data_IF_562724368935
#
_entry.id   IF_562724368935
#
_cell.length_a   1.000
_cell.length_b   1.000
_cell.length_c   1.000
_cell.angle_alpha   90.00
_cell.angle_beta   90.00
_cell.angle_gamma   90.00
#
_symmetry.space_group_name_H-M   'P 1'
#
loop_
_entity.id
_entity.type
_entity.pdbx_description
1 polymer ?
#
# COMPACT_ATOMS: atom_id res chain seq x y z
N UNK A 1 -15.19 23.50 -13.53
CA UNK A 1 -14.97 23.18 -12.03
C UNK A 1 -13.99 22.01 -12.49
N UNK A 2 -12.40 22.33 -11.72
CA UNK A 2 -11.47 21.46 -11.29
C UNK A 2 -12.13 19.63 -10.95
N UNK A 3 -11.47 18.65 -11.35
CA UNK A 3 -12.05 17.78 -11.15
C UNK A 3 -11.08 17.05 -10.31
N UNK A 4 -10.82 16.81 -9.15
CA UNK A 4 -9.88 16.07 -8.28
C UNK A 4 -10.10 14.65 -8.35
N UNK A 5 -8.74 13.84 -8.38
CA UNK A 5 -8.43 12.90 -8.37
C UNK A 5 -7.95 12.49 -6.94
N UNK A 6 -8.28 11.34 -5.88
CA UNK A 6 -7.34 11.13 -4.65
C UNK A 6 -6.67 9.47 -4.89
N UNK A 7 -5.14 9.70 -4.77
CA UNK A 7 -4.76 8.83 -5.03
C UNK A 7 -3.58 8.04 -3.80
N UNK A 8 -3.48 6.79 -3.34
CA UNK A 8 -3.03 6.38 -2.07
C UNK A 8 -1.75 5.31 -2.61
N UNK A 9 -0.83 6.03 -1.90
CA UNK A 9 0.70 5.42 -1.98
C UNK A 9 0.76 4.04 -1.18
N UNK A 10 1.62 3.38 -2.46
CA UNK A 10 2.12 1.74 -2.08
C UNK A 10 2.92 1.23 -1.01
N UNK A 11 3.66 0.44 -0.74
CA UNK A 11 4.72 0.30 0.50
C UNK A 11 6.26 1.16 -0.34
N UNK A 12 6.50 1.62 0.36
CA UNK A 12 8.03 2.73 0.02
C UNK A 12 7.88 3.66 0.44
N UNK A 13 6.65 4.39 0.65
CA UNK A 13 6.06 5.85 1.36
C UNK A 13 6.40 5.50 2.80
N UNK A 14 6.43 4.57 3.84
CA UNK A 14 6.09 4.47 5.29
C UNK A 14 7.46 5.62 5.65
N UNK A 15 7.25 6.11 6.74
CA UNK A 15 8.46 6.81 7.70
C UNK A 15 7.60 7.07 8.78
N UNK A 16 8.51 7.54 9.89
CA UNK A 16 8.09 7.23 11.48
C UNK A 16 7.26 8.50 11.56
N UNK A 17 6.56 9.84 10.80
CA UNK A 17 6.30 10.59 11.08
C UNK A 17 4.78 10.52 10.43
N UNK A 18 4.50 9.56 9.96
CA UNK A 18 3.41 9.67 8.76
C UNK A 18 1.89 9.66 9.31
N UNK A 19 2.10 9.52 10.56
CA UNK A 19 0.71 9.58 11.24
C UNK A 19 0.31 11.35 12.10
N UNK A 20 1.40 12.07 11.53
CA UNK A 20 1.82 13.36 12.27
C UNK A 20 1.24 14.31 11.54
N UNK A 21 -0.14 15.32 11.62
CA UNK A 21 -0.85 16.02 11.28
C UNK A 21 -1.47 16.74 12.38
N UNK A 22 -2.03 17.87 12.39
CA UNK A 22 -2.49 19.21 12.75
C UNK A 22 -4.29 19.73 12.21
N UNK A 23 -4.30 18.87 11.33
CA UNK A 23 -6.00 18.72 10.22
C UNK A 23 -6.67 18.07 11.14
N UNK A 24 -6.23 16.55 11.90
CA UNK A 24 -7.14 15.98 12.74
C UNK A 24 -6.81 15.52 14.13
N UNK A 25 -8.11 15.75 15.12
CA UNK A 25 -7.84 15.58 16.10
C UNK A 25 -7.49 14.50 16.78
N UNK A 26 -6.53 14.67 17.96
CA UNK A 26 -5.60 13.69 18.37
C UNK A 26 -6.03 12.39 19.03
N UNK A 27 -7.65 12.58 19.20
CA UNK A 27 -8.64 11.58 19.71
C UNK A 27 -8.39 10.71 19.08
N UNK A 28 -8.51 11.09 17.69
CA UNK A 28 -9.33 10.17 16.35
C UNK A 28 -8.13 9.22 15.98
N UNK A 29 -7.03 10.48 16.07
CA UNK A 29 -5.48 9.71 15.51
C UNK A 29 -5.45 8.48 16.75
N UNK A 30 -5.22 8.82 18.11
CA UNK A 30 -4.92 7.80 19.10
C UNK A 30 -5.74 6.54 19.26
N UNK A 31 -7.46 6.75 18.84
CA UNK A 31 -8.47 5.86 18.73
C UNK A 31 -8.08 4.89 17.41
N UNK A 32 -7.47 5.21 16.20
CA UNK A 32 -7.53 4.28 15.10
C UNK A 32 -6.01 3.77 15.37
N UNK A 33 -5.07 4.57 16.32
CA UNK A 33 -3.96 3.76 16.39
C UNK A 33 -3.97 2.57 17.47
N UNK A 34 -5.05 2.76 18.50
CA UNK A 34 -5.50 1.52 19.56
C UNK A 34 -6.20 0.79 18.52
N UNK A 35 -6.92 0.67 18.11
CA UNK A 35 -7.56 -0.05 17.10
C UNK A 35 -6.73 -1.36 16.27
N UNK A 36 -5.58 -0.57 15.20
CA UNK A 36 -4.79 -1.20 14.64
C UNK A 36 -3.95 -1.89 16.03
N UNK A 37 -3.39 -1.25 16.91
CA UNK A 37 -2.43 -1.90 17.62
C UNK A 37 -3.30 -3.39 18.69
N UNK A 38 -4.41 -3.32 18.81
CA UNK A 38 -5.51 -4.58 19.01
C UNK A 38 -5.34 -5.40 17.46
N UNK A 39 -5.72 -4.92 16.31
CA UNK A 39 -5.57 -6.08 15.39
C UNK A 39 -3.84 -6.71 15.10
N UNK A 40 -2.85 -6.05 15.47
CA UNK A 40 -1.27 -6.24 15.31
C UNK A 40 -0.99 -7.16 16.63
N UNK A 41 -1.57 -6.71 18.17
CA UNK A 41 -1.34 -7.49 19.09
C UNK A 41 0.03 -6.91 18.96
N UNK A 42 0.28 -5.25 18.81
CA UNK A 42 1.53 -5.22 18.79
C UNK A 42 1.40 -3.51 18.97
N UNK A 43 1.92 -2.78 19.43
CA UNK A 43 2.15 -1.55 20.14
C UNK A 43 2.67 -0.40 18.80
N UNK A 44 1.62 -0.30 18.04
CA UNK A 44 1.91 0.69 16.61
C UNK A 44 3.20 1.68 16.87
N UNK A 45 2.92 2.71 18.22
CA UNK A 45 3.94 3.58 18.24
C UNK A 45 5.48 3.48 18.56
N UNK A 46 5.66 1.85 19.22
CA UNK A 46 6.82 1.29 19.29
C UNK A 46 7.36 0.84 17.65
N UNK A 47 6.09 -0.14 16.62
CA UNK A 47 6.90 0.18 15.51
C UNK A 47 7.20 1.26 14.51
N UNK A 48 6.68 2.36 14.78
CA UNK A 48 6.82 4.03 14.33
C UNK A 48 7.74 4.23 14.77
N UNK A 49 8.78 4.39 16.31
CA UNK A 49 9.94 4.11 16.53
C UNK A 49 11.43 3.59 16.21
N UNK A 50 10.69 2.06 15.62
CA UNK A 50 11.77 1.50 15.22
C UNK A 50 11.64 1.06 13.62
N UNK A 51 12.62 1.86 13.01
CA UNK A 51 12.92 1.52 11.41
C UNK A 51 12.73 0.19 10.90
N UNK A 52 13.30 -0.79 11.39
CA UNK A 52 13.45 -1.77 11.61
C UNK A 52 12.31 -2.90 11.52
N UNK A 53 11.30 -2.66 12.20
CA UNK A 53 9.91 -3.06 12.44
C UNK A 53 9.13 -2.46 11.32
N UNK A 54 9.07 -1.15 11.14
CA UNK A 54 8.69 -0.29 10.37
C UNK A 54 8.81 -0.54 8.77
N UNK A 55 9.92 -1.46 8.38
CA UNK A 55 9.97 -1.78 7.23
C UNK A 55 9.93 -3.34 6.93
N UNK A 56 9.28 -3.69 8.01
CA UNK A 56 8.81 -4.91 7.70
C UNK A 56 7.40 -5.20 7.30
N UNK A 57 6.91 -5.66 5.56
CA UNK A 57 6.29 -5.72 5.10
C UNK A 57 5.14 -6.11 5.97
N UNK A 58 4.68 -6.89 7.16
CA UNK A 58 3.78 -7.25 7.59
C UNK A 58 3.13 -6.12 8.51
N UNK A 59 4.00 -5.29 8.73
CA UNK A 59 3.77 -3.86 9.46
C UNK A 59 3.86 -2.97 8.36
N UNK A 60 4.58 -3.11 7.68
CA UNK A 60 4.67 -1.69 6.60
C UNK A 60 3.26 -1.31 5.93
N UNK A 61 2.56 -2.19 5.53
CA UNK A 61 1.35 -2.57 4.92
C UNK A 61 0.03 -1.73 5.30
N UNK A 62 -0.25 -2.35 7.30
CA UNK A 62 -1.48 -1.63 7.60
C UNK A 62 -1.10 -0.61 8.34
N UNK A 63 0.06 0.31 8.73
CA UNK A 63 0.39 1.17 8.80
C UNK A 63 0.13 1.95 7.82
N UNK A 64 0.40 1.93 6.36
CA UNK A 64 0.00 2.73 5.22
C UNK A 64 -1.52 3.05 5.33
N UNK A 65 -2.41 2.08 5.43
CA UNK A 65 -3.63 2.16 5.35
C UNK A 65 -4.15 3.22 6.92
N UNK A 66 -3.62 3.07 8.02
CA UNK A 66 -3.54 3.62 8.89
C UNK A 66 -3.44 5.34 8.65
N UNK A 67 -2.41 5.84 8.27
CA UNK A 67 -2.19 6.66 7.84
C UNK A 67 -3.00 6.98 6.81
N UNK A 68 -3.41 6.75 5.85
CA UNK A 68 -4.13 7.17 4.94
C UNK A 68 -5.92 7.24 5.40
N UNK A 69 -6.02 6.68 6.18
CA UNK A 69 -7.14 6.36 7.31
C UNK A 69 -7.10 7.93 7.81
N UNK A 70 -6.23 8.33 8.50
CA UNK A 70 -5.81 9.93 9.13
C UNK A 70 -5.74 10.75 7.67
N UNK A 71 -4.87 10.97 6.66
CA UNK A 71 -5.11 11.98 5.72
C UNK A 71 -6.64 11.54 4.82
N UNK A 72 -7.63 10.64 5.10
CA UNK A 72 -8.56 10.42 4.52
C UNK A 72 -9.51 11.64 5.40
N UNK A 73 -9.57 11.68 6.51
CA UNK A 73 -10.18 12.39 7.67
C UNK A 73 -9.72 13.67 7.74
N UNK A 74 -8.72 14.30 7.38
CA UNK A 74 -8.21 15.32 6.84
C UNK A 74 -8.54 16.18 5.66
N UNK A 75 -8.88 15.38 4.56
CA UNK A 75 -9.67 15.84 3.25
C UNK A 75 -11.33 15.95 3.83
N UNK A 76 -11.74 15.18 4.55
CA UNK A 76 -13.12 15.49 4.82
C UNK A 76 -13.14 17.09 5.89
N UNK A 77 -12.38 17.31 6.78
CA UNK A 77 -12.22 17.97 7.59
C UNK A 77 -12.21 19.37 6.91
N UNK A 78 -11.24 19.39 5.71
CA UNK A 78 -11.31 20.48 4.84
C UNK A 78 -12.47 20.60 3.93
N UNK A 79 -13.23 19.98 3.82
CA UNK A 79 -14.62 20.49 3.24
C UNK A 79 -13.75 20.55 1.79
N UNK A 80 -13.61 19.89 0.94
CA UNK A 80 -12.95 19.95 0.05
C UNK A 80 -14.07 19.05 -0.89
N UNK A 81 -14.23 19.00 -2.27
CA UNK A 81 -15.30 18.67 -3.05
C UNK A 81 -14.56 17.04 -3.46
N UNK A 82 -15.58 16.39 -3.54
CA UNK A 82 -15.59 14.78 -3.45
C UNK A 82 -14.83 14.51 -5.08
N UNK A 83 -13.63 14.10 -4.53
CA UNK A 83 -13.34 13.35 -6.10
C UNK A 83 -13.95 12.35 -6.86
N UNK A 84 -13.78 12.66 -8.50
CA UNK A 84 -14.25 12.08 -9.11
C UNK A 84 -13.54 10.83 -9.27
N UNK A 85 -12.52 10.69 -8.71
CA UNK A 85 -11.45 9.65 -9.20
C UNK A 85 -11.05 8.53 -7.81
N UNK A 86 -10.56 7.82 -7.40
CA UNK A 86 -10.16 7.02 -6.29
C UNK A 86 -9.35 6.07 -7.00
N UNK A 87 -8.09 6.13 -6.72
CA UNK A 87 -7.04 5.24 -6.94
C UNK A 87 -5.95 4.93 -6.07
N UNK A 88 -5.79 3.54 -6.53
CA UNK A 88 -4.44 2.89 -4.98
C UNK A 88 -3.02 2.50 -5.68
N UNK A 89 -2.03 2.18 -5.93
CA UNK A 89 -0.94 1.57 -6.25
C UNK A 89 -0.67 0.19 -5.42
N UNK A 90 -0.81 -0.89 -5.64
CA UNK A 90 -0.88 -1.96 -5.00
C UNK A 90 -1.52 -1.91 -3.87
N UNK A 91 -0.94 -2.04 -2.68
CA UNK A 91 -1.07 -1.77 -1.30
C UNK A 91 -2.54 -0.62 -1.48
N UNK A 92 -1.99 0.11 -2.03
CA UNK A 92 -3.07 1.69 -2.15
C UNK A 92 -4.52 1.65 -2.38
N UNK A 93 -4.89 -0.01 -2.82
CA UNK A 93 -6.05 -0.23 -3.31
C UNK A 93 -6.62 -0.22 -2.25
N UNK A 94 -6.27 -0.56 -1.12
CA UNK A 94 -7.00 -1.02 -0.09
C UNK A 94 -7.36 0.23 0.63
N UNK A 95 -6.17 1.43 0.42
CA UNK A 95 -6.79 2.67 1.12
C UNK A 95 -7.82 3.29 0.38
N UNK A 96 -7.92 2.66 -0.92
CA UNK A 96 -8.36 3.60 -1.68
C UNK A 96 -10.14 3.12 -1.66
N UNK A 97 -10.41 1.51 -1.77
CA UNK A 97 -12.09 1.06 -1.29
C UNK A 97 -11.83 1.61 0.22
N UNK A 98 -11.10 1.68 1.51
CA UNK A 98 -11.40 1.97 2.59
C UNK A 98 -12.36 3.68 2.28
N UNK A 99 -11.34 4.41 1.59
CA UNK A 99 -11.97 5.62 1.54
C UNK A 99 -12.99 5.98 0.27
N UNK A 100 -13.53 5.26 -0.42
CA UNK A 100 -14.10 4.72 -1.04
C UNK A 100 -15.77 4.15 -0.11
N UNK A 101 -15.71 4.10 1.15
CA UNK A 101 -16.43 3.42 2.01
C UNK A 101 -16.76 1.79 1.37
N UNK A 102 -15.98 1.23 0.25
CA UNK A 102 -16.13 -0.39 0.11
C UNK A 102 -15.84 -1.42 1.40
N UNK A 103 -14.89 -1.07 1.68
CA UNK A 103 -14.95 -1.93 2.82
C UNK A 103 -14.50 -0.72 4.30
N UNK A 104 -14.47 -1.67 5.24
CA UNK A 104 -14.24 -0.93 6.56
C UNK A 104 -13.08 -0.67 6.88
N UNK A 105 -12.67 0.14 8.00
CA UNK A 105 -11.26 0.16 8.38
C UNK A 105 -10.60 -0.79 9.18
N UNK A 106 -10.99 -1.52 9.54
CA UNK A 106 -10.78 -2.45 10.41
C UNK A 106 -10.98 -4.07 9.49
N UNK A 107 -11.25 -3.89 8.83
CA UNK A 107 -11.38 -4.97 7.41
C UNK A 107 -10.11 -4.73 6.08
N UNK A 108 -10.03 -3.68 6.22
CA UNK A 108 -8.63 -2.94 5.61
C UNK A 108 -7.43 -3.57 6.46
N UNK A 109 -7.19 -2.66 7.69
CA UNK A 109 -6.22 -3.27 8.46
C UNK A 109 -5.96 -5.00 8.81
N UNK A 110 -6.79 -5.44 8.49
CA UNK A 110 -7.09 -7.13 8.71
C UNK A 110 -6.20 -7.67 7.46
N UNK A 111 -7.22 -7.45 6.53
CA UNK A 111 -6.48 -7.69 4.98
C UNK A 111 -4.90 -7.37 4.62
N UNK A 112 -4.71 -5.86 5.06
CA UNK A 112 -3.19 -5.63 4.48
C UNK A 112 -2.64 -6.01 5.39
N UNK A 113 -2.65 -6.30 6.91
CA UNK A 113 -2.06 -7.09 7.75
C UNK A 113 -1.74 -8.99 7.40
N UNK A 114 -2.98 -9.45 6.62
CA UNK A 114 -2.90 -10.41 6.20
C UNK A 114 -1.81 -10.60 5.21
N UNK A 115 -1.90 -10.02 4.18
CA UNK A 115 -1.43 -9.66 2.82
C UNK A 115 0.33 -9.49 3.22
N UNK A 116 0.79 -8.55 4.24
CA UNK A 116 1.95 -8.27 4.24
C UNK A 116 2.40 -9.23 4.92
N UNK A 117 2.15 -10.38 6.09
CA UNK A 117 2.35 -11.52 6.64
C UNK A 117 3.31 -12.54 5.16
N UNK A 118 1.81 -13.01 4.06
CA UNK A 118 2.07 -14.02 3.57
C UNK A 118 3.14 -13.26 2.69
N UNK A 119 2.92 -11.74 1.98
CA UNK A 119 4.11 -11.81 1.02
C UNK A 119 5.84 -11.65 1.90
N UNK A 120 5.56 -11.70 3.30
CA UNK A 120 6.76 -11.48 3.93
C UNK A 120 7.40 -13.02 4.21
N UNK A 121 6.80 -13.64 4.21
CA UNK A 121 6.82 -15.91 4.45
C UNK A 121 6.82 -16.06 2.92
N UNK A 122 6.77 -15.47 1.89
CA UNK A 122 7.25 -15.81 0.54
C UNK A 122 8.88 -16.44 0.45
N UNK A 123 8.65 -17.08 -0.66
CA UNK A 123 9.95 -17.35 -1.24
C UNK A 123 10.68 -16.41 -1.39
N UNK A 124 12.10 -16.45 -1.59
CA UNK A 124 13.04 -15.46 -1.65
C UNK A 124 13.08 -15.31 -3.32
N UNK A 125 12.35 -13.70 -3.55
CA UNK A 125 12.16 -13.66 -5.08
C UNK A 125 13.15 -12.15 -5.84
N UNK A 126 13.52 -11.47 -6.59
CA UNK A 126 13.36 -10.30 -6.66
C UNK A 126 12.39 -9.50 -7.50
N UNK A 127 12.65 -8.17 -7.28
CA UNK A 127 11.76 -7.24 -8.20
C UNK A 127 12.41 -6.32 -9.33
N UNK A 128 11.94 -6.36 -10.56
CA UNK A 128 12.88 -5.55 -10.72
C UNK A 128 11.64 -4.69 -11.97
N UNK A 129 12.22 -3.62 -12.09
CA UNK A 129 11.27 -2.60 -12.80
C UNK A 129 12.03 -2.46 -13.65
N UNK A 130 11.54 -2.64 -15.39
CA UNK A 130 12.28 -2.73 -16.72
C UNK A 130 11.81 -1.38 -17.23
N UNK A 131 12.71 -0.55 -17.80
CA UNK A 131 11.96 0.92 -18.04
C UNK A 131 12.02 0.71 -20.26
N UNK A 132 11.38 1.69 -20.63
CA UNK A 132 11.27 1.69 -22.07
C UNK A 132 10.89 0.73 -22.89
N UNK A 133 10.00 -0.16 -22.54
CA UNK A 133 9.80 -1.58 -23.16
C UNK A 133 8.17 -1.34 -22.91
N UNK A 134 7.55 -1.72 -24.33
CA UNK A 134 5.83 -2.04 -24.53
C UNK A 134 5.80 -3.67 -23.29
N UNK A 135 4.90 -3.13 -22.69
CA UNK A 135 4.16 -4.72 -22.01
C UNK A 135 3.96 -6.11 -22.38
N UNK A 136 4.09 -5.95 -23.60
CA UNK A 136 3.71 -6.98 -23.96
C UNK A 136 4.93 -7.74 -24.90
N UNK A 137 5.69 -7.20 -24.68
CA UNK A 137 7.25 -7.25 -25.28
C UNK A 137 7.74 -7.90 -24.40
N UNK A 138 7.45 -7.36 -22.35
CA UNK A 138 7.93 -8.09 -21.28
C UNK A 138 7.77 -9.22 -21.00
N UNK A 139 5.93 -9.29 -21.36
CA UNK A 139 5.06 -10.93 -20.95
C UNK A 139 5.72 -11.76 -22.33
N UNK A 140 6.32 -11.43 -23.49
CA UNK A 140 6.69 -12.55 -24.33
C UNK A 140 7.97 -12.60 -23.93
N UNK A 141 9.08 -12.07 -23.74
CA UNK A 141 10.34 -12.35 -22.93
C UNK A 141 10.04 -13.39 -21.50
N UNK A 142 8.97 -12.60 -20.76
CA UNK A 142 8.98 -13.57 -19.80
C UNK A 142 8.85 -15.40 -20.13
N UNK A 143 7.37 -15.09 -20.30
CA UNK A 143 7.17 -16.70 -21.15
C UNK A 143 8.18 -17.54 -21.88
N UNK A 144 8.80 -16.42 -22.71
CA UNK A 144 10.08 -17.81 -23.50
C UNK A 144 10.89 -18.56 -22.19
N UNK A 145 11.42 -17.41 -20.97
CA UNK A 145 12.30 -17.50 -20.17
C UNK A 145 11.87 -18.54 -19.19
N UNK A 146 10.37 -18.81 -19.12
CA UNK A 146 9.65 -19.68 -18.55
C UNK A 146 10.11 -21.11 -19.17
N UNK A 147 9.13 -21.06 -20.33
CA UNK A 147 9.54 -22.27 -20.96
C UNK A 147 10.41 -22.78 -21.30
N UNK A 148 12.06 -22.11 -21.34
CA UNK A 148 13.09 -22.63 -21.65
C UNK A 148 13.97 -22.80 -20.22
N UNK A 149 13.50 -22.77 -18.99
CA UNK A 149 14.02 -22.66 -17.72
C UNK A 149 13.08 -23.30 -16.36
N UNK A 150 13.26 -24.82 -16.46
CA UNK A 150 11.94 -25.01 -15.36
C UNK A 150 12.31 -24.91 -14.18
N UNK A 151 13.39 -24.38 -13.43
CA UNK A 151 13.86 -24.58 -12.03
C UNK A 151 13.44 -22.78 -11.62
N UNK A 152 13.33 -21.39 -12.70
CA UNK A 152 13.07 -20.40 -12.30
C UNK A 152 11.97 -19.56 -12.79
N UNK A 153 10.79 -19.16 -11.98
CA UNK A 153 9.51 -18.45 -12.82
C UNK A 153 9.72 -17.09 -12.67
N UNK A 154 9.85 -15.91 -13.80
CA UNK A 154 9.59 -14.55 -14.03
C UNK A 154 8.75 -14.34 -14.32
N UNK A 155 7.68 -13.42 -13.83
CA UNK A 155 6.09 -12.65 -14.07
C UNK A 155 6.01 -10.98 -14.57
N UNK A 156 5.30 -10.42 -15.17
CA UNK A 156 5.05 -9.56 -15.16
C UNK A 156 4.07 -9.15 -13.53
N UNK A 157 4.68 -8.45 -12.58
CA UNK A 157 4.05 -7.85 -11.30
C UNK A 157 3.06 -6.48 -11.34
N UNK A 158 3.83 -5.51 -12.05
CA UNK A 158 2.97 -4.50 -12.12
C UNK A 158 3.37 -3.78 -13.41
N UNK A 159 2.08 -2.85 -14.08
CA UNK A 159 1.82 -2.48 -15.27
C UNK A 159 2.02 -0.61 -14.76
N UNK A 160 2.91 0.08 -14.60
CA UNK A 160 2.56 0.81 -13.61
C UNK A 160 2.61 2.07 -14.73
N UNK A 161 3.22 1.92 -16.19
CA UNK A 161 2.66 2.78 -17.14
C UNK A 161 3.09 2.16 -18.59
N UNK A 162 3.02 2.60 -19.42
CA UNK A 162 3.25 2.27 -20.81
C UNK A 162 4.22 2.14 -20.98
N UNK A 163 5.55 2.68 -20.36
CA UNK A 163 6.92 1.89 -20.46
C UNK A 163 7.46 1.60 -19.21
N UNK A 164 6.94 1.29 -18.46
CA UNK A 164 7.28 0.92 -16.85
C UNK A 164 6.21 -0.30 -16.36
N UNK A 165 7.14 -1.96 -16.31
CA UNK A 165 6.78 -2.87 -16.13
C UNK A 165 7.52 -3.35 -14.87
N UNK A 166 7.08 -4.16 -14.21
CA UNK A 166 7.93 -4.60 -13.23
C UNK A 166 7.59 -6.02 -13.08
N UNK A 167 8.69 -6.66 -13.24
CA UNK A 167 8.41 -8.11 -13.17
C UNK A 167 9.14 -8.80 -12.15
N UNK A 168 8.87 -9.83 -11.57
CA UNK A 168 9.00 -10.90 -10.19
C UNK A 168 9.20 -12.08 -10.28
#
# INVERSE_FOLDING_TARGET
MSSIACVFPGQGSQHPEMLKTDLVDRSFINEKIQIVSEILSSDVQRILEDESKLNLTSFTQPLLVLSSAIFSEAYKNLSLPDPKVIAGHSLGEYSALMFAESITFEDAIKITHLRGNLMQSSEEGKMMAILGLDSKIIDEVCSQINESNEKAYVASANYNSMKQTVIA
#
